data_IF_166686360426
#
_entry.id   IF_166686360426
#
_cell.length_a   1.000
_cell.length_b   1.000
_cell.length_c   1.000
_cell.angle_alpha   90.00
_cell.angle_beta   90.00
_cell.angle_gamma   90.00
#
_symmetry.space_group_name_H-M   'P 1'
#
loop_
_entity.id
_entity.type
_entity.pdbx_description
1 polymer ?
#
# COMPACT_ATOMS: atom_id res chain seq x y z
N UNK A 1 10.47 -12.55 11.09
CA UNK A 1 9.05 -12.20 10.97
C UNK A 1 8.53 -12.02 9.19
N UNK A 2 7.70 -12.51 8.98
CA UNK A 2 7.28 -12.29 7.93
C UNK A 2 7.08 -11.36 7.08
N UNK A 3 7.48 -10.75 5.82
CA UNK A 3 6.59 -10.03 5.17
C UNK A 3 5.78 -10.54 4.27
N UNK A 4 4.64 -10.67 5.70
CA UNK A 4 3.16 -10.37 4.63
C UNK A 4 2.48 -9.20 4.39
N UNK A 5 3.33 -8.65 3.78
CA UNK A 5 2.66 -7.18 3.43
C UNK A 5 2.77 -7.24 2.04
N UNK A 6 1.99 -7.33 1.35
CA UNK A 6 1.82 -7.37 -0.32
C UNK A 6 1.19 -6.43 -0.65
N UNK A 7 1.32 -5.88 -2.01
CA UNK A 7 0.33 -4.75 -2.59
C UNK A 7 -1.38 -5.97 -2.72
N UNK A 8 -2.28 -5.25 -2.49
CA UNK A 8 -3.92 -5.75 -2.73
C UNK A 8 -4.16 -5.86 -3.85
N UNK A 9 -3.63 -4.82 -4.89
CA UNK A 9 -3.85 -4.57 -6.13
C UNK A 9 -3.02 -5.62 -7.57
N UNK A 10 -1.87 -5.76 -7.19
CA UNK A 10 -1.39 -6.53 -8.36
C UNK A 10 0.10 -7.97 -7.67
N UNK A 11 -0.45 -7.80 -5.78
CA UNK A 11 0.13 -8.97 -5.35
C UNK A 11 1.90 -8.86 -5.12
N UNK A 12 2.30 -8.04 -5.08
CA UNK A 12 4.13 -7.78 -5.49
C UNK A 12 4.54 -7.61 -4.16
N UNK A 13 5.10 -8.96 -3.72
CA UNK A 13 5.76 -8.87 -2.51
C UNK A 13 6.79 -7.46 -2.17
N UNK A 14 7.25 -7.13 -0.90
CA UNK A 14 7.99 -5.93 -0.69
C UNK A 14 9.54 -6.72 -1.07
N UNK A 15 9.98 -5.90 -2.17
CA UNK A 15 11.21 -5.95 -2.73
C UNK A 15 12.36 -5.08 -1.68
N UNK A 16 13.56 -5.57 -1.55
CA UNK A 16 14.15 -4.45 -0.67
C UNK A 16 14.38 -2.98 -0.73
N UNK A 17 13.66 -2.30 -1.94
CA UNK A 17 13.68 -0.84 -1.58
C UNK A 17 11.94 -0.22 -2.05
N UNK A 18 10.96 -1.74 -2.16
CA UNK A 18 9.69 -0.83 -2.51
C UNK A 18 8.81 -0.15 -1.32
N UNK A 19 8.48 1.00 -1.23
CA UNK A 19 7.72 2.00 -0.35
C UNK A 19 6.67 1.24 -0.73
N UNK A 20 5.98 0.56 0.43
CA UNK A 20 4.28 0.63 0.29
C UNK A 20 3.25 1.98 0.62
N UNK A 21 2.00 1.96 0.63
CA UNK A 21 1.16 2.81 1.41
C UNK A 21 -0.32 2.04 1.54
N UNK A 22 0.02 1.90 3.09
CA UNK A 22 -2.12 1.79 3.03
C UNK A 22 -2.30 2.77 3.49
N UNK A 23 -4.03 2.48 3.08
CA UNK A 23 -5.54 3.26 2.83
C UNK A 23 -5.71 3.34 3.96
N UNK A 24 -6.48 4.43 4.97
CA UNK A 24 -7.79 4.16 5.49
C UNK A 24 -8.90 3.06 5.51
N UNK A 25 -9.12 2.78 5.06
CA UNK A 25 -9.83 1.17 4.54
C UNK A 25 -9.11 0.03 4.84
N UNK A 26 -8.14 0.21 4.78
CA UNK A 26 -7.23 -0.89 4.92
C UNK A 26 -6.25 -1.56 3.94
N UNK A 27 -6.55 -0.88 2.65
CA UNK A 27 -6.08 -1.50 1.57
C UNK A 27 -4.39 -1.43 1.12
N UNK A 28 -3.34 -1.97 1.19
CA UNK A 28 -2.06 -1.76 0.90
C UNK A 28 -1.82 -1.13 -1.01
N UNK A 29 -1.19 -0.65 -1.10
CA UNK A 29 -0.61 -0.48 -2.28
C UNK A 29 0.99 -0.25 -2.35
N UNK A 30 1.60 -1.12 -3.68
CA UNK A 30 2.65 -0.42 -4.05
C UNK A 30 2.73 0.54 -4.60
N UNK A 31 3.68 1.10 -4.59
CA UNK A 31 4.35 2.42 -5.31
C UNK A 31 3.77 2.73 -6.86
N UNK A 32 3.89 1.78 -7.84
CA UNK A 32 3.67 1.51 -8.80
C UNK A 32 1.90 1.59 -8.73
N UNK A 33 1.51 1.08 -8.02
CA UNK A 33 0.02 0.67 -8.00
C UNK A 33 -0.62 1.90 -7.72
N UNK A 34 -0.07 2.73 -7.30
CA UNK A 34 -0.34 3.89 -6.33
C UNK A 34 -0.51 5.45 -7.33
N UNK A 35 0.58 5.42 -8.22
CA UNK A 35 0.92 6.16 -8.67
C UNK A 35 -0.11 6.15 -10.01
N UNK A 36 -0.30 4.39 -10.79
CA UNK A 36 -1.46 4.16 -11.61
C UNK A 36 -3.07 4.44 -10.76
N UNK A 37 -3.21 4.99 -10.14
CA UNK A 37 -4.34 4.99 -9.07
C UNK A 37 -4.96 6.13 -9.12
N UNK A 38 -6.04 6.57 -8.72
CA UNK A 38 -6.95 8.09 -8.26
C UNK A 38 -6.36 8.11 -7.11
N UNK A 39 -5.84 9.71 -7.17
CA UNK A 39 -5.28 10.11 -5.90
C UNK A 39 -6.45 10.22 -4.50
N UNK A 40 -6.67 9.62 -3.32
CA UNK A 40 -7.56 9.65 -2.26
C UNK A 40 -8.99 8.54 -2.69
N UNK A 41 -8.88 7.54 -4.16
CA UNK A 41 -9.67 6.54 -3.87
C UNK A 41 -9.43 5.21 -3.72
N UNK A 42 -9.73 4.31 -3.04
CA UNK A 42 -9.37 3.48 -2.86
C UNK A 42 -9.67 2.41 -4.11
N UNK A 43 -9.18 1.93 -4.94
CA UNK A 43 -9.62 0.93 -6.25
C UNK A 43 -10.17 -0.21 -6.08
N UNK A 44 -10.30 -1.03 -4.92
CA UNK A 44 -10.74 -2.11 -4.13
C UNK A 44 -12.58 -1.49 -3.43
N UNK A 45 -12.19 -0.67 -2.15
CA UNK A 45 -13.33 -0.47 -1.90
C UNK A 45 -14.52 0.56 -2.68
N UNK A 46 -13.86 1.07 -4.04
CA UNK A 46 -14.21 2.17 -4.84
C UNK A 46 -15.06 3.29 -4.23
N UNK A 47 -14.03 3.69 -3.01
CA UNK A 47 -14.44 4.72 -1.32
C UNK A 47 -13.16 5.83 -1.66
N UNK A 48 -13.61 7.14 -1.14
CA UNK A 48 -12.67 8.28 -0.85
C UNK A 48 -12.45 7.37 0.57
N UNK A 49 -10.67 7.68 0.44
CA UNK A 49 -9.81 6.54 0.87
C UNK A 49 -8.23 7.43 1.54
N UNK A 50 -8.34 7.77 2.70
CA UNK A 50 -6.85 8.45 2.76
C UNK A 50 -5.71 7.52 2.66
N UNK A 51 -4.23 7.86 2.40
CA UNK A 51 -3.18 7.11 2.01
C UNK A 51 -2.47 7.32 2.91
N UNK A 52 -1.63 6.44 3.70
CA UNK A 52 -0.35 6.95 4.54
C UNK A 52 0.35 6.19 3.98
N UNK A 53 1.74 6.34 3.84
CA UNK A 53 3.11 6.02 3.56
C UNK A 53 3.65 4.70 4.46
N UNK A 54 4.12 3.64 4.44
CA UNK A 54 4.33 2.81 5.41
C UNK A 54 6.24 2.71 5.04
N UNK A 55 6.72 3.94 6.04
CA UNK A 55 7.98 3.65 6.43
C UNK A 55 8.43 2.72 7.18
N UNK A 56 9.95 2.31 6.47
CA UNK A 56 10.46 1.18 6.71
C UNK A 56 11.29 1.44 8.31
N UNK A 57 10.25 1.50 9.09
CA UNK A 57 10.53 1.42 10.77
C UNK A 57 9.36 0.96 11.62
N UNK A 58 9.75 -0.52 11.76
CA UNK A 58 8.99 -0.96 12.76
C UNK A 58 9.86 -1.55 13.53
N UNK A 59 10.58 -0.21 14.67
CA UNK A 59 11.13 -0.80 15.83
C UNK A 59 10.37 -0.76 16.99
N UNK A 60 10.25 -1.91 17.32
CA UNK A 60 9.81 -2.37 18.80
C UNK A 60 10.49 -3.62 19.27
#
# INVERSE_FOLDING_TARGET
MASWVFCNRCFQSPHRKSSFSLTSCGHVYCHSCLLKGTKNECVICQAPCQTVLLSKHMYI
#
